data_IF_286722242131
#
_entry.id   IF_286722242131
#
_cell.length_a   1.000
_cell.length_b   1.000
_cell.length_c   1.000
_cell.angle_alpha   90.00
_cell.angle_beta   90.00
_cell.angle_gamma   90.00
#
_symmetry.space_group_name_H-M   'P 1'
#
loop_
_entity.id
_entity.type
_entity.pdbx_description
1 polymer ?
#
# COMPACT_ATOMS: atom_id res chain seq x y z
N UNK A 1 -20.19 25.22 21.09
CA UNK A 1 -20.28 23.99 22.19
C UNK A 1 -19.15 22.92 21.00
N UNK A 2 -18.79 22.21 21.61
CA UNK A 2 -17.52 21.35 21.02
C UNK A 2 -18.33 19.93 21.13
N UNK A 3 -18.55 19.12 19.87
CA UNK A 3 -19.03 18.03 19.68
C UNK A 3 -18.30 16.84 20.03
N UNK A 4 -18.57 16.02 21.10
CA UNK A 4 -17.66 14.75 21.01
C UNK A 4 -17.93 14.09 20.50
N UNK A 5 -17.32 13.64 19.55
CA UNK A 5 -17.39 12.07 18.61
C UNK A 5 -17.04 11.11 19.16
N UNK A 6 -15.50 10.54 19.97
CA UNK A 6 -15.58 9.74 20.48
C UNK A 6 -14.58 9.60 21.70
N UNK A 7 -14.02 8.57 22.48
CA UNK A 7 -13.30 8.41 23.83
C UNK A 7 -12.06 6.96 23.17
N UNK A 8 -11.01 8.28 23.96
CA UNK A 8 -9.88 6.83 23.70
C UNK A 8 -10.23 5.30 24.85
N UNK A 9 -10.22 4.60 24.27
CA UNK A 9 -10.72 3.32 24.88
C UNK A 9 -8.82 2.64 24.93
N UNK A 10 -7.96 2.92 23.96
CA UNK A 10 -6.31 2.32 24.46
C UNK A 10 -5.34 3.24 23.97
N UNK A 11 -4.13 3.32 24.03
CA UNK A 11 -3.24 3.99 23.92
C UNK A 11 -2.00 3.63 24.00
N UNK A 12 -0.86 3.21 23.19
CA UNK A 12 -0.06 2.68 22.78
C UNK A 12 1.08 3.62 22.18
N UNK A 13 2.36 3.96 23.43
CA UNK A 13 3.06 5.18 22.59
C UNK A 13 2.44 6.67 23.11
N UNK A 14 2.84 7.76 21.90
CA UNK A 14 2.45 9.19 22.17
C UNK A 14 1.78 9.37 21.04
N UNK A 15 0.70 10.17 21.89
CA UNK A 15 -0.45 10.37 20.45
C UNK A 15 -0.64 11.50 21.12
N UNK A 16 -1.34 12.57 20.11
CA UNK A 16 -1.56 13.73 20.21
C UNK A 16 -2.79 14.29 19.25
N UNK A 17 -3.98 15.24 19.80
CA UNK A 17 -4.92 15.70 19.15
C UNK A 17 -4.44 17.03 19.07
N UNK A 18 -4.93 17.78 17.59
CA UNK A 18 -4.65 18.86 17.66
C UNK A 18 -5.99 19.68 17.29
N UNK A 19 -6.55 20.46 17.85
CA UNK A 19 -7.55 21.41 17.47
C UNK A 19 -7.96 21.88 16.45
N UNK A 20 -9.21 22.49 15.85
CA UNK A 20 -8.82 23.56 15.13
C UNK A 20 -8.56 24.50 14.73
N UNK A 21 -7.77 24.95 16.61
CA UNK A 21 -7.33 26.50 16.01
C UNK A 21 -6.07 26.07 15.93
N UNK A 22 -5.59 24.95 15.93
CA UNK A 22 -4.22 23.83 16.24
C UNK A 22 -3.63 24.13 17.55
N UNK A 23 -4.02 24.16 18.56
CA UNK A 23 -3.83 23.23 19.52
C UNK A 23 -3.24 22.24 20.02
N UNK A 24 -2.10 22.00 20.32
CA UNK A 24 -1.84 20.50 20.38
C UNK A 24 -2.14 20.32 21.42
N UNK A 25 -2.91 18.61 22.06
CA UNK A 25 -2.79 17.91 23.17
C UNK A 25 -2.32 17.00 23.46
N UNK A 26 -1.14 16.37 24.33
CA UNK A 26 -1.30 14.87 24.40
C UNK A 26 -2.64 13.96 25.09
N UNK A 27 -2.84 12.98 24.44
CA UNK A 27 -3.92 12.36 24.87
C UNK A 27 -4.06 10.99 25.88
N UNK A 28 -4.70 10.64 26.72
CA UNK A 28 -4.97 9.47 27.24
C UNK A 28 -5.96 8.77 26.98
N UNK A 29 -5.96 7.51 27.63
CA UNK A 29 -7.00 7.08 27.76
C UNK A 29 -8.23 7.18 28.65
N UNK A 30 -8.91 7.19 28.36
CA UNK A 30 -10.75 8.04 28.65
C UNK A 30 -10.66 9.35 28.53
N UNK A 31 -9.98 9.93 27.31
CA UNK A 31 -9.96 11.21 27.12
C UNK A 31 -11.21 11.38 26.10
N UNK A 32 -11.65 12.50 25.88
CA UNK A 32 -12.88 12.83 24.69
C UNK A 32 -12.46 13.29 23.58
N UNK A 33 -12.17 12.90 22.38
CA UNK A 33 -12.26 13.86 21.41
C UNK A 33 -13.22 14.47 20.69
N UNK A 34 -13.25 15.67 20.13
CA UNK A 34 -14.35 16.77 19.18
C UNK A 34 -13.87 16.95 17.95
N UNK A 35 -15.18 16.87 16.81
CA UNK A 35 -15.51 17.14 16.21
C UNK A 35 -14.15 18.01 15.42
N UNK A 36 -13.95 18.09 14.00
CA UNK A 36 -12.70 19.04 13.67
C UNK A 36 -11.21 18.78 14.32
N UNK A 37 -11.13 17.22 15.47
CA UNK A 37 -9.47 17.26 15.54
C UNK A 37 -8.98 16.26 15.08
N UNK A 38 -7.63 16.51 14.79
CA UNK A 38 -6.77 15.95 14.30
C UNK A 38 -6.02 14.75 15.05
N UNK A 39 -6.34 13.63 15.14
CA UNK A 39 -5.82 12.71 16.02
C UNK A 39 -4.01 12.30 14.97
N UNK A 40 -3.07 12.44 15.91
CA UNK A 40 -1.83 12.24 15.63
C UNK A 40 -1.23 11.31 16.21
N UNK A 41 -0.29 10.06 16.05
CA UNK A 41 0.64 9.39 16.39
C UNK A 41 1.87 10.03 15.84
N UNK A 42 3.13 9.49 17.23
CA UNK A 42 4.41 10.54 17.14
C UNK A 42 5.06 9.04 16.63
N UNK A 43 5.11 7.90 16.72
CA UNK A 43 5.89 7.27 15.90
C UNK A 43 5.42 5.69 15.13
N UNK A 44 5.94 5.15 14.27
CA UNK A 44 5.37 4.08 13.75
C UNK A 44 4.53 2.75 14.39
N UNK A 45 5.62 2.71 15.90
CA UNK A 45 4.84 2.15 16.67
C UNK A 45 3.99 2.27 17.82
N UNK A 46 3.65 3.54 17.58
CA UNK A 46 2.49 3.91 18.44
C UNK A 46 1.00 3.73 17.86
N UNK A 47 0.09 3.57 18.75
CA UNK A 47 -1.68 2.59 18.73
C UNK A 47 -2.18 3.86 19.14
N UNK A 48 -3.67 3.98 18.88
CA UNK A 48 -4.60 4.87 19.38
C UNK A 48 -5.82 3.56 18.62
N UNK A 49 -6.59 3.46 19.85
CA UNK A 49 -8.12 3.07 19.62
C UNK A 49 -9.50 3.82 20.22
N UNK A 50 -10.47 4.21 19.40
CA UNK A 50 -11.09 5.51 19.60
C UNK A 50 -12.16 4.81 19.53
N UNK A 51 -13.28 5.07 20.76
CA UNK A 51 -14.53 4.19 20.85
C UNK A 51 -15.36 5.65 20.27
N UNK A 52 -15.71 5.74 18.76
CA UNK A 52 -16.87 6.58 18.16
C UNK A 52 -18.43 6.42 18.71
N UNK A 53 -19.13 7.56 19.20
CA UNK A 53 -20.41 7.45 19.41
C UNK A 53 -21.06 6.88 18.20
N UNK A 54 -20.57 6.74 17.31
CA UNK A 54 -21.77 5.69 16.55
C UNK A 54 -21.53 4.47 16.87
N UNK A 55 -20.87 4.09 17.81
CA UNK A 55 -20.79 2.71 18.64
C UNK A 55 -20.03 1.89 17.64
N UNK A 56 -18.90 2.12 16.47
CA UNK A 56 -17.54 1.79 16.10
C UNK A 56 -16.62 2.28 16.18
N UNK A 57 -15.77 0.96 16.83
CA UNK A 57 -14.10 1.67 17.48
C UNK A 57 -13.46 2.27 15.61
N UNK A 58 -12.45 2.81 15.59
CA UNK A 58 -11.62 3.21 15.01
C UNK A 58 -10.28 2.91 15.62
N UNK A 59 -9.51 2.70 14.91
CA UNK A 59 -7.87 2.25 15.14
C UNK A 59 -7.00 3.13 14.11
N UNK A 60 -5.87 4.06 14.63
CA UNK A 60 -4.84 4.83 14.75
C UNK A 60 -3.58 4.12 15.01
N UNK A 61 -3.11 3.83 13.50
CA UNK A 61 -1.50 2.95 13.71
C UNK A 61 -0.44 4.13 13.97
N UNK A 62 0.54 3.93 13.72
CA UNK A 62 2.42 4.35 14.09
C UNK A 62 1.94 5.33 12.55
N UNK A 63 2.49 6.28 12.95
CA UNK A 63 2.89 7.29 11.70
C UNK A 63 1.52 8.16 10.91
N UNK A 64 0.28 7.74 11.78
CA UNK A 64 -0.56 8.16 10.85
C UNK A 64 -1.53 9.05 11.52
N UNK A 65 -2.05 10.25 10.92
CA UNK A 65 -2.77 10.69 11.41
C UNK A 65 -4.69 10.90 10.82
N UNK A 66 -5.37 10.79 11.95
CA UNK A 66 -6.82 10.46 11.53
C UNK A 66 -7.61 12.09 11.89
N UNK A 67 -8.53 12.68 11.10
CA UNK A 67 -9.02 13.96 11.03
C UNK A 67 -10.57 13.36 11.28
N UNK A 68 -10.69 13.98 12.37
CA UNK A 68 -12.09 13.36 12.93
C UNK A 68 -13.34 14.93 12.55
N UNK A 69 -13.67 14.08 11.62
CA UNK A 69 -14.55 15.05 10.44
C UNK A 69 -16.40 14.01 10.67
N UNK A 70 -17.02 14.54 10.08
CA UNK A 70 -18.82 14.00 10.03
C UNK A 70 -18.36 12.16 9.46
N UNK A 71 -17.75 12.30 8.60
CA UNK A 71 -17.74 10.82 8.00
C UNK A 71 -17.32 9.76 8.89
N UNK A 72 -16.04 10.37 9.48
CA UNK A 72 -15.30 9.37 10.72
C UNK A 72 -15.87 9.37 11.75
N UNK A 73 -17.12 10.46 12.51
CA UNK A 73 -18.20 10.47 12.91
C UNK A 73 -19.33 9.90 12.73
N UNK A 74 -19.63 9.59 11.53
CA UNK A 74 -20.89 9.15 10.93
C UNK A 74 -20.56 7.51 10.70
N UNK A 75 -18.82 6.77 10.81
CA UNK A 75 -18.62 5.72 10.85
C UNK A 75 -18.49 4.95 9.51
N UNK A 76 -18.24 5.96 8.69
CA UNK A 76 -17.89 5.93 7.05
C UNK A 76 -16.52 5.64 6.85
N UNK A 77 -16.10 4.72 6.81
CA UNK A 77 -14.54 4.29 6.27
C UNK A 77 -14.45 5.31 4.90
N UNK A 78 -12.79 6.05 5.08
CA UNK A 78 -12.59 6.70 3.51
C UNK A 78 -12.18 5.99 3.02
N UNK A 79 -12.04 4.14 3.20
CA UNK A 79 -12.21 3.31 2.19
C UNK A 79 -13.52 3.15 1.53
N UNK A 80 -13.99 4.15 0.58
CA UNK A 80 -14.67 3.65 -0.96
C UNK A 80 -14.88 2.46 -1.03
N UNK A 81 -15.63 1.37 -0.64
CA UNK A 81 -16.65 0.38 -1.22
C UNK A 81 -17.36 0.71 -2.35
N UNK A 82 -17.15 1.71 -2.77
CA UNK A 82 -18.50 2.69 -4.05
C UNK A 82 -18.09 1.43 -5.28
N UNK A 83 -17.21 0.66 -5.41
CA UNK A 83 -17.00 0.40 -6.77
C UNK A 83 -17.34 -1.26 -7.27
N UNK A 84 -18.13 -1.68 -6.32
CA UNK A 84 -18.41 -3.30 -6.74
C UNK A 84 -19.25 -3.56 -7.16
N UNK A 85 -20.30 -2.66 -7.24
CA UNK A 85 -21.41 -2.23 -8.23
C UNK A 85 -21.01 -2.24 -9.70
N UNK A 86 -19.96 -1.25 -9.88
CA UNK A 86 -19.66 -0.54 -11.26
C UNK A 86 -18.90 -2.16 -11.93
N UNK A 87 -17.99 -2.92 -10.94
CA UNK A 87 -16.92 -3.79 -11.61
C UNK A 87 -18.29 -4.98 -11.51
N UNK A 88 -19.17 -5.26 -11.34
CA UNK A 88 -20.04 -6.04 -11.21
C UNK A 88 -21.24 -5.80 -12.03
N UNK A 89 -21.27 -4.57 -12.94
CA UNK A 89 -21.78 -4.53 -14.32
C UNK A 89 -20.96 -4.90 -15.26
N UNK A 90 -19.49 -4.31 -15.23
CA UNK A 90 -17.96 -4.55 -16.48
C UNK A 90 -18.54 -6.13 -16.45
N UNK A 91 -18.61 -7.25 -15.92
CA UNK A 91 -18.63 -8.58 -15.41
C UNK A 91 -20.26 -9.00 -16.13
N UNK A 92 -21.09 -7.70 -15.52
CA UNK A 92 -22.50 -8.44 -16.40
C UNK A 92 -22.85 -8.19 -17.68
N UNK A 93 -22.13 -6.95 -18.21
CA UNK A 93 -22.32 -6.24 -19.84
C UNK A 93 -21.73 -7.48 -20.40
N UNK A 94 -20.90 -8.68 -19.78
CA UNK A 94 -21.00 -10.09 -20.71
C UNK A 94 -20.24 -9.31 -22.03
N UNK A 95 -19.24 -8.71 -22.20
CA UNK A 95 -19.24 -8.75 -23.87
C UNK A 95 -18.39 -9.79 -24.32
N UNK A 96 -18.97 -9.81 -25.23
CA UNK A 96 -19.05 -11.68 -25.87
C UNK A 96 -17.68 -11.83 -25.98
N UNK A 97 -16.63 -12.25 -25.56
CA UNK A 97 -14.99 -12.30 -26.11
C UNK A 97 -14.41 -13.39 -26.66
N UNK A 98 -15.68 -14.16 -27.34
CA UNK A 98 -16.06 -14.94 -28.80
C UNK A 98 -15.95 -14.25 -29.81
N UNK A 99 -15.83 -13.02 -30.23
CA UNK A 99 -15.23 -12.31 -31.12
C UNK A 99 -14.09 -11.67 -31.20
N UNK A 100 -13.34 -11.65 -30.22
CA UNK A 100 -11.57 -11.63 -30.92
C UNK A 100 -10.96 -12.31 -32.04
N UNK A 101 -11.61 -11.87 -33.08
CA UNK A 101 -11.30 -12.34 -34.30
C UNK A 101 -9.57 -12.13 -34.03
N UNK A 102 -8.93 -13.16 -34.17
CA UNK A 102 -7.40 -13.10 -33.98
C UNK A 102 -6.68 -12.54 -35.01
N UNK A 103 -6.49 -10.63 -33.96
CA UNK A 103 -5.87 -9.80 -34.70
C UNK A 103 -4.80 -9.70 -34.35
N UNK A 104 -3.51 -10.81 -34.21
CA UNK A 104 -2.21 -10.46 -33.37
C UNK A 104 -1.53 -10.11 -35.10
N UNK A 105 -1.87 -8.76 -35.24
CA UNK A 105 -1.26 -8.19 -36.31
C UNK A 105 0.80 -7.97 -35.80
N UNK A 106 1.42 -9.46 -36.31
CA UNK A 106 2.74 -9.00 -36.35
C UNK A 106 3.64 -10.30 -37.47
N UNK A 107 2.94 -9.56 -38.61
CA UNK A 107 4.04 -10.04 -39.92
C UNK A 107 5.02 -10.85 -40.40
N UNK A 108 4.39 -11.91 -40.94
CA UNK A 108 5.07 -12.92 -41.72
C UNK A 108 6.04 -12.18 -42.85
N UNK A 109 7.41 -11.67 -42.46
CA UNK A 109 8.43 -12.25 -43.65
C UNK A 109 9.20 -11.48 -42.91
N UNK A 110 10.42 -13.16 -43.19
CA UNK A 110 11.90 -13.25 -42.83
C UNK A 110 12.63 -11.45 -43.53
N UNK A 111 13.79 -10.96 -42.43
CA UNK A 111 15.33 -10.94 -42.89
C UNK A 111 15.95 -10.44 -42.07
N UNK A 112 16.80 -11.20 -41.33
CA UNK A 112 18.26 -10.37 -41.13
C UNK A 112 18.49 -10.08 -39.64
N UNK A 113 18.86 -10.47 -38.47
CA UNK A 113 20.50 -9.66 -38.09
C UNK A 113 19.91 -9.55 -36.58
N UNK A 114 20.46 -10.36 -35.79
CA UNK A 114 21.49 -9.34 -34.59
C UNK A 114 21.03 -9.53 -33.13
N UNK A 115 20.27 -10.35 -32.64
CA UNK A 115 20.11 -10.20 -31.46
C UNK A 115 21.02 -10.77 -30.71
N UNK A 116 21.91 -9.99 -29.92
CA UNK A 116 23.13 -10.48 -29.28
C UNK A 116 22.38 -9.58 -27.63
N UNK A 117 21.60 -10.42 -27.27
CA UNK A 117 20.92 -10.16 -25.62
C UNK A 117 20.93 -11.11 -24.59
N UNK A 118 21.53 -12.69 -25.20
CA UNK A 118 21.59 -13.78 -24.11
C UNK A 118 22.89 -14.49 -23.70
N UNK A 119 23.87 -13.76 -24.21
CA UNK A 119 25.49 -14.51 -24.26
C UNK A 119 26.25 -13.97 -23.52
N UNK A 120 26.17 -13.31 -22.15
CA UNK A 120 27.01 -13.35 -21.28
C UNK A 120 27.33 -13.69 -19.73
N UNK A 121 26.16 -14.21 -19.28
CA UNK A 121 26.12 -14.77 -18.46
C UNK A 121 26.45 -16.31 -18.21
N UNK A 122 26.45 -17.10 -19.49
CA UNK A 122 26.86 -18.47 -19.74
C UNK A 122 28.08 -18.92 -20.15
N UNK A 123 29.13 -17.36 -20.74
CA UNK A 123 30.17 -17.52 -21.11
C UNK A 123 31.95 -17.27 -19.67
N UNK A 124 31.07 -17.02 -19.20
CA UNK A 124 32.25 -16.60 -17.29
C UNK A 124 32.60 -17.89 -17.32
N UNK A 125 31.98 -19.23 -17.00
CA UNK A 125 32.33 -20.23 -16.23
C UNK A 125 33.31 -21.23 -17.41
N UNK A 126 33.68 -20.74 -18.28
CA UNK A 126 34.50 -22.14 -19.15
C UNK A 126 35.47 -21.47 -19.51
N UNK A 127 36.16 -20.19 -18.80
CA UNK A 127 37.21 -19.96 -19.22
C UNK A 127 38.67 -20.17 -18.35
N UNK A 128 38.40 -20.47 -17.23
CA UNK A 128 38.93 -20.70 -16.02
C UNK A 128 39.65 -22.34 -15.75
N UNK A 129 39.11 -22.99 -16.45
CA UNK A 129 39.02 -24.38 -16.30
C UNK A 129 40.41 -25.21 -17.20
N UNK A 130 40.55 -24.38 -18.74
CA UNK A 130 41.62 -24.85 -19.14
C UNK A 130 42.94 -23.96 -18.73
N UNK A 131 43.13 -23.36 -18.77
CA UNK A 131 44.23 -22.29 -17.77
C UNK A 131 44.94 -22.85 -17.06
N UNK A 132 44.32 -23.45 -16.49
CA UNK A 132 44.97 -24.67 -14.80
C UNK A 132 45.49 -26.19 -15.47
N UNK A 133 45.17 -26.76 -16.72
CA UNK A 133 45.54 -27.57 -17.10
C UNK A 133 47.13 -27.62 -17.82
N UNK A 134 47.07 -26.19 -18.57
CA UNK A 134 48.47 -26.63 -19.08
C UNK A 134 50.10 -26.15 -18.56
N UNK A 135 49.73 -25.34 -17.09
CA UNK A 135 50.93 -25.12 -16.75
C UNK A 135 51.49 -25.78 -15.95
N UNK A 136 50.61 -27.25 -15.71
CA UNK A 136 51.18 -28.23 -15.03
C UNK A 136 51.90 -29.38 -15.78
N UNK A 137 52.11 -29.01 -17.22
CA UNK A 137 52.90 -30.10 -18.30
C UNK A 137 54.40 -29.66 -18.41
N UNK A 138 54.30 -28.33 -17.97
CA UNK A 138 55.55 -27.75 -18.52
C UNK A 138 56.81 -27.31 -17.41
N UNK A 139 56.83 -28.13 -16.31
CA UNK A 139 57.68 -28.48 -15.53
C UNK A 139 58.04 -30.07 -15.00
N UNK A 140 58.07 -30.58 -16.19
CA UNK A 140 59.08 -32.22 -16.06
C UNK A 140 59.58 -32.27 -17.38
#
# INVERSE_FOLDING_TARGET
MQTQVGVIKQISGLVVAVDQNGVSRVLKVGDALYLGEVVKTSSASSKAVVSMDNGKDVTILGDESLKLDENVAAGQKPNTVADVSDLQKALLNGEDLTKLEETAAGGNAAAAGGGDGLVLAQRRLMRAVTTQISMKISAL
#
